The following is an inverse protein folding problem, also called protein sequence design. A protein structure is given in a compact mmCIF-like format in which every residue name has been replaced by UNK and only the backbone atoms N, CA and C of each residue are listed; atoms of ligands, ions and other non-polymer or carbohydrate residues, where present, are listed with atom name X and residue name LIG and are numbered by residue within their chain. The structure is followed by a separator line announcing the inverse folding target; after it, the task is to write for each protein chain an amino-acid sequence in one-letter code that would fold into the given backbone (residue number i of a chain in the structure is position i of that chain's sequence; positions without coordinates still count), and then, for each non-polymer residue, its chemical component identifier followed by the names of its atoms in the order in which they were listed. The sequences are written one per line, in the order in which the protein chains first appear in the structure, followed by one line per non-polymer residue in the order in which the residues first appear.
data_IF_738117758660
#
_entry.id   IF_738117758660
#
_cell.length_a   1.000
_cell.length_b   1.000
_cell.length_c   1.000
_cell.angle_alpha   90.00
_cell.angle_beta   90.00
_cell.angle_gamma   90.00
#
_symmetry.space_group_name_H-M   'P 1'
#
loop_
_entity.id
_entity.type
_entity.pdbx_description
1 polymer ?
#
# COMPACT_ATOMS: atom_id res chain seq x y z
N UNK A 1 -26.44 -27.63 -2.92
CA UNK A 1 -25.47 -28.27 -2.27
C UNK A 1 -24.10 -29.08 -2.52
N UNK A 2 -24.39 -30.20 -3.37
CA UNK A 2 -23.09 -30.55 -3.67
C UNK A 2 -22.06 -30.18 -4.94
N UNK A 3 -22.70 -29.20 -6.05
CA UNK A 3 -21.96 -28.33 -6.92
C UNK A 3 -21.06 -27.37 -6.43
N UNK A 4 -21.12 -26.53 -5.52
CA UNK A 4 -20.38 -25.32 -5.23
C UNK A 4 -19.01 -26.01 -4.36
N UNK A 5 -19.47 -27.28 -3.29
CA UNK A 5 -18.57 -27.89 -2.53
C UNK A 5 -17.57 -28.66 -3.90
N UNK A 6 -17.82 -29.32 -4.55
CA UNK A 6 -17.24 -29.58 -5.82
C UNK A 6 -16.34 -28.59 -6.86
N UNK A 7 -17.10 -27.54 -6.97
CA UNK A 7 -16.20 -26.55 -7.75
C UNK A 7 -15.39 -25.91 -6.94
N UNK A 8 -15.42 -25.49 -5.25
CA UNK A 8 -14.57 -24.67 -4.46
C UNK A 8 -13.08 -26.16 -4.60
N UNK A 9 -13.11 -27.43 -4.52
CA UNK A 9 -12.61 -28.19 -4.27
C UNK A 9 -11.62 -28.66 -5.99
N UNK A 10 -12.26 -28.45 -6.69
CA UNK A 10 -11.91 -28.42 -8.14
C UNK A 10 -10.85 -27.33 -8.24
N UNK A 11 -11.60 -25.96 -7.74
CA UNK A 11 -10.73 -24.90 -7.97
C UNK A 11 -8.93 -25.03 -7.23
N UNK A 12 -9.09 -25.33 -6.17
CA UNK A 12 -7.81 -26.11 -5.74
C UNK A 12 -6.89 -27.55 -6.21
N UNK A 13 -7.55 -27.71 -6.94
CA UNK A 13 -6.65 -28.75 -7.69
C UNK A 13 -5.96 -28.55 -9.12
N UNK A 14 -4.41 -28.18 -9.05
CA UNK A 14 -3.91 -27.45 -10.20
C UNK A 14 -4.09 -28.14 -11.65
N UNK A 15 -4.23 -30.01 -11.22
CA UNK A 15 -4.42 -30.60 -12.50
C UNK A 15 -5.39 -30.92 -13.67
N UNK A 16 -6.57 -30.05 -12.95
CA UNK A 16 -7.47 -29.60 -14.05
C UNK A 16 -8.02 -28.77 -13.66
N UNK A 17 -7.27 -27.34 -13.64
CA UNK A 17 -7.39 -25.90 -13.44
C UNK A 17 -7.79 -25.19 -15.23
N UNK A 18 -9.55 -25.09 -15.19
CA UNK A 18 -9.80 -24.54 -16.59
C UNK A 18 -10.18 -22.79 -16.63
N UNK A 19 -9.84 -22.40 -15.39
CA UNK A 19 -10.22 -21.00 -14.88
C UNK A 19 -9.08 -19.65 -15.37
N UNK A 20 -9.31 -18.62 -15.30
CA UNK A 20 -8.61 -17.71 -15.52
C UNK A 20 -7.45 -17.48 -14.85
N UNK A 21 -6.31 -17.57 -15.42
CA UNK A 21 -4.94 -17.62 -15.12
C UNK A 21 -4.45 -15.88 -14.51
N UNK A 22 -3.73 -16.19 -13.65
CA UNK A 22 -2.97 -14.74 -13.48
C UNK A 22 -1.47 -14.75 -13.14
N UNK A 23 -0.88 -14.50 -13.97
CA UNK A 23 0.30 -14.35 -14.33
C UNK A 23 0.87 -15.84 -14.93
N UNK A 24 0.41 -16.45 -15.38
CA UNK A 24 0.09 -17.64 -16.05
C UNK A 24 0.24 -19.32 -15.02
N UNK A 25 -0.70 -19.02 -13.74
CA UNK A 25 -0.61 -20.19 -12.60
C UNK A 25 -2.17 -19.64 -12.65
N UNK A 26 -2.83 -20.82 -12.11
CA UNK A 26 -3.98 -21.05 -10.62
C UNK A 26 -3.95 -19.89 -9.78
N UNK A 27 -4.76 -18.96 -9.54
CA UNK A 27 -5.08 -17.73 -8.71
C UNK A 27 -4.77 -18.26 -7.12
N UNK A 28 -5.60 -19.31 -6.93
CA UNK A 28 -5.29 -19.76 -5.92
C UNK A 28 -4.13 -20.34 -5.04
N UNK A 29 -3.08 -20.48 -6.30
CA UNK A 29 -1.20 -20.95 -5.73
C UNK A 29 -0.70 -19.66 -5.46
N UNK A 30 -1.60 -18.56 -5.73
CA UNK A 30 -0.93 -17.13 -5.08
C UNK A 30 -0.79 -16.94 -3.38
N UNK A 31 -0.96 -18.51 -2.48
CA UNK A 31 -1.24 -18.33 -1.56
C UNK A 31 -0.32 -19.55 -0.77
N UNK A 32 0.37 -19.61 -0.05
CA UNK A 32 0.70 -21.00 0.42
C UNK A 32 -0.53 -21.76 0.64
N UNK A 33 -0.13 -23.57 0.50
CA UNK A 33 -0.65 -24.44 0.77
C UNK A 33 -1.15 -24.04 2.31
N UNK A 34 -0.52 -24.27 3.29
CA UNK A 34 -0.68 -24.09 4.62
C UNK A 34 -1.62 -23.42 4.79
N UNK A 35 -1.61 -21.95 4.19
CA UNK A 35 -2.87 -21.07 4.17
C UNK A 35 -4.15 -20.83 3.51
N UNK A 36 -3.75 -21.94 2.69
CA UNK A 36 -5.30 -22.42 1.98
C UNK A 36 -5.89 -23.59 2.54
N UNK A 37 -5.33 -24.06 3.46
CA UNK A 37 -5.83 -25.31 4.00
C UNK A 37 -6.61 -24.70 5.11
N UNK A 38 -5.46 -23.98 5.93
CA UNK A 38 -6.52 -23.45 7.09
C UNK A 38 -7.58 -22.62 6.48
N UNK A 39 -7.57 -21.42 4.94
CA UNK A 39 -8.82 -20.54 4.89
C UNK A 39 -9.83 -21.54 4.53
N UNK A 40 -9.68 -22.76 3.64
CA UNK A 40 -10.84 -23.25 3.44
C UNK A 40 -11.24 -24.70 4.26
N UNK A 41 -10.52 -24.86 5.14
CA UNK A 41 -11.16 -25.28 6.94
C UNK A 41 -11.90 -24.59 8.20
N UNK A 42 -11.28 -23.16 7.85
CA UNK A 42 -12.05 -22.36 8.50
C UNK A 42 -13.93 -22.57 8.50
N UNK A 43 -14.14 -22.03 10.14
CA UNK A 43 -15.77 -21.93 9.96
C UNK A 43 -16.28 -20.54 8.78
N UNK A 44 -15.29 -19.63 8.64
CA UNK A 44 -15.69 -18.05 8.28
C UNK A 44 -15.51 -18.52 6.85
N UNK A 45 -15.40 -19.40 6.12
CA UNK A 45 -14.97 -19.88 4.91
C UNK A 45 -15.97 -20.43 4.24
N UNK A 46 -16.43 -21.61 5.19
CA UNK A 46 -18.08 -23.22 4.84
C UNK A 46 -19.15 -21.84 5.27
N UNK A 47 -18.99 -20.75 5.86
CA UNK A 47 -20.62 -20.11 5.98
C UNK A 47 -20.57 -19.07 5.38
N UNK A 48 -19.43 -17.90 5.37
CA UNK A 48 -19.46 -17.27 5.05
C UNK A 48 -19.08 -16.54 3.61
N UNK A 49 -17.90 -17.64 3.26
CA UNK A 49 -17.22 -17.54 2.01
C UNK A 49 -18.46 -18.34 0.69
N UNK A 50 -19.23 -18.83 1.19
CA UNK A 50 -20.00 -19.89 0.32
C UNK A 50 -20.91 -19.54 -0.60
N UNK A 51 -20.60 -19.63 -1.84
CA UNK A 51 -21.48 -19.45 -2.70
C UNK A 51 -21.41 -17.90 -2.99
N UNK A 52 -20.16 -17.05 -2.85
CA UNK A 52 -20.07 -15.33 -2.91
C UNK A 52 -19.64 -15.32 -4.43
N UNK A 53 -19.98 -14.26 -4.93
CA UNK A 53 -19.70 -13.59 -5.85
C UNK A 53 -19.34 -12.06 -5.90
N UNK A 54 -19.11 -11.57 -6.92
CA UNK A 54 -18.01 -10.16 -7.14
C UNK A 54 -19.30 -9.91 -5.79
N UNK A 55 -20.30 -9.31 -6.77
CA UNK A 55 -21.35 -8.11 -5.66
C UNK A 55 -21.55 -8.62 -4.29
N UNK A 56 -22.18 -10.18 -4.08
CA UNK A 56 -21.90 -10.31 -2.47
C UNK A 56 -20.97 -10.02 -2.00
N UNK A 57 -19.89 -10.37 -2.44
CA UNK A 57 -18.71 -10.41 -1.69
C UNK A 57 -18.50 -8.82 -0.96
N UNK A 58 -18.74 -7.58 -1.69
CA UNK A 58 -18.44 -6.25 -0.72
C UNK A 58 -19.34 -6.54 0.44
N UNK A 59 -20.51 -7.09 0.42
CA UNK A 59 -21.67 -6.92 1.62
C UNK A 59 -20.85 -7.62 2.91
N UNK A 60 -19.84 -8.56 2.57
CA UNK A 60 -18.48 -9.41 3.42
C UNK A 60 -17.86 -8.13 4.00
N UNK A 61 -16.96 -8.00 3.08
CA UNK A 61 -16.23 -6.68 3.07
C UNK A 61 -16.51 -5.12 3.98
N UNK A 62 -17.82 -5.11 3.94
CA UNK A 62 -18.28 -4.09 4.48
C UNK A 62 -18.15 -4.57 6.26
N UNK A 63 -18.54 -5.84 6.48
CA UNK A 63 -18.42 -6.19 7.62
C UNK A 63 -16.79 -6.05 8.27
N UNK A 64 -16.07 -6.24 7.97
CA UNK A 64 -14.67 -6.09 8.68
C UNK A 64 -14.42 -4.96 9.43
N UNK A 65 -13.54 -6.09 10.48
CA UNK A 65 -13.12 -4.83 11.48
C UNK A 65 -11.57 -4.68 11.44
N UNK A 66 -11.16 -5.13 11.13
CA UNK A 66 -9.56 -4.98 10.57
C UNK A 66 -9.02 -6.08 9.75
N UNK A 67 -7.69 -5.77 9.07
CA UNK A 67 -6.90 -6.59 8.47
C UNK A 67 -5.72 -7.39 8.79
N UNK A 68 -5.38 -8.14 8.27
CA UNK A 68 -4.88 -9.52 8.62
C UNK A 68 -4.42 -10.81 8.13
N UNK A 69 -3.45 -11.36 8.36
CA UNK A 69 -3.23 -12.75 7.75
C UNK A 69 -3.91 -14.14 8.83
N UNK A 70 -3.34 -14.93 9.33
CA UNK A 70 -3.51 -15.85 10.33
C UNK A 70 -2.90 -15.87 11.63
N UNK A 71 -3.78 -15.67 12.63
CA UNK A 71 -3.48 -15.50 13.77
C UNK A 71 -3.56 -16.81 15.25
N UNK A 72 -3.25 -16.89 16.30
CA UNK A 72 -3.45 -17.67 17.09
C UNK A 72 -2.45 -18.84 16.72
N UNK A 73 -2.52 -19.72 18.10
CA UNK A 73 -1.23 -20.92 17.72
C UNK A 73 -1.76 -21.62 16.60
N UNK A 74 -3.25 -21.66 16.25
CA UNK A 74 -3.88 -22.56 15.56
C UNK A 74 -3.55 -21.91 14.17
N UNK A 75 -2.93 -21.05 14.45
CA UNK A 75 -3.38 -20.19 12.49
C UNK A 75 -3.75 -20.04 12.13
N UNK A 76 -5.28 -19.56 12.72
CA UNK A 76 -6.57 -19.40 12.25
C UNK A 76 -6.45 -18.19 11.40
N UNK A 77 -7.43 -18.22 9.71
CA UNK A 77 -6.98 -17.34 9.32
C UNK A 77 -8.25 -16.12 9.71
N UNK A 78 -8.11 -15.20 9.50
CA UNK A 78 -8.91 -13.83 9.33
C UNK A 78 -9.93 -14.07 8.25
N UNK A 79 -11.32 -13.22 8.44
CA UNK A 79 -12.09 -12.76 7.46
C UNK A 79 -11.76 -11.72 6.30
N UNK A 80 -10.79 -10.77 6.29
CA UNK A 80 -9.69 -10.80 5.59
C UNK A 80 -9.11 -11.37 4.58
N UNK A 81 -8.54 -12.08 5.08
CA UNK A 81 -7.92 -13.09 4.45
C UNK A 81 -8.75 -14.28 4.00
N UNK A 82 -10.13 -14.66 4.24
CA UNK A 82 -10.49 -15.24 3.91
C UNK A 82 -11.53 -14.83 2.63
N UNK A 83 -11.52 -13.63 2.52
CA UNK A 83 -12.40 -12.62 1.43
C UNK A 83 -11.63 -12.46 0.78
N UNK A 84 -9.95 -12.28 0.49
CA UNK A 84 -8.85 -12.10 -0.30
C UNK A 84 -8.69 -13.48 -1.25
N UNK A 85 -8.63 -14.43 -0.73
CA UNK A 85 -8.71 -15.71 -1.34
C UNK A 85 -9.79 -15.89 -1.90
N UNK A 86 -11.39 -15.43 -1.66
CA UNK A 86 -12.49 -15.72 -2.57
C UNK A 86 -12.00 -14.66 -3.74
N UNK A 87 -12.11 -13.83 -3.94
CA UNK A 87 -11.44 -12.62 -4.82
C UNK A 87 -10.67 -12.90 -5.58
N UNK A 88 -9.16 -14.02 -5.39
CA UNK A 88 -8.64 -14.56 -6.52
C UNK A 88 -9.19 -16.07 -7.09
N UNK A 89 -10.58 -16.66 -6.49
CA UNK A 89 -10.82 -17.60 -7.01
C UNK A 89 -11.80 -17.24 -7.82
N UNK A 90 -12.25 -15.39 -7.56
CA UNK A 90 -13.56 -15.15 -8.41
C UNK A 90 -12.85 -14.79 -9.71
N UNK A 91 -11.69 -13.90 -9.62
CA UNK A 91 -11.00 -13.29 -10.66
C UNK A 91 -12.12 -12.35 -11.17
N UNK A 92 -12.61 -11.25 -10.38
CA UNK A 92 -13.30 -10.38 -11.04
C UNK A 92 -12.47 -9.36 -11.80
N UNK A 93 -13.68 -8.73 -12.80
CA UNK A 93 -13.14 -7.54 -13.43
C UNK A 93 -12.24 -6.74 -12.46
N UNK A 94 -11.66 -5.45 -13.32
CA UNK A 94 -11.05 -4.90 -13.36
C UNK A 94 -11.52 -3.39 -12.39
N UNK A 95 -13.00 -3.16 -13.34
CA UNK A 95 -13.68 -2.31 -12.73
C UNK A 95 -14.50 -2.61 -11.49
N UNK A 96 -14.69 -3.79 -11.33
CA UNK A 96 -15.24 -4.39 -10.03
C UNK A 96 -14.61 -3.67 -8.87
N UNK A 97 -13.41 -4.24 -8.99
CA UNK A 97 -11.94 -3.89 -8.24
C UNK A 97 -11.89 -2.46 -7.67
N UNK A 98 -11.88 -1.63 -8.58
CA UNK A 98 -11.58 0.30 -8.73
C UNK A 98 -12.89 0.36 -8.41
N UNK A 99 -13.70 0.11 -8.26
CA UNK A 99 -15.36 0.37 -7.68
C UNK A 99 -15.28 -0.14 -6.16
N UNK A 100 -14.37 -1.14 -5.84
CA UNK A 100 -13.94 -1.50 -4.35
C UNK A 100 -12.93 -0.27 -3.84
N UNK A 101 -12.60 -0.22 -4.62
CA UNK A 101 -11.33 0.77 -3.59
C UNK A 101 -12.16 2.28 -3.76
N UNK A 102 -13.30 2.62 -4.17
CA UNK A 102 -13.40 4.09 -4.31
C UNK A 102 -15.40 3.34 -3.98
N UNK A 103 -15.76 2.70 -3.15
CA UNK A 103 -17.09 2.53 -3.40
C UNK A 103 -17.72 3.73 -2.57
N UNK A 104 -18.83 4.40 -3.25
CA UNK A 104 -19.25 5.61 -2.87
C UNK A 104 -20.34 5.32 -1.70
N UNK A 105 -20.89 5.98 -0.68
CA UNK A 105 -21.92 6.06 0.12
C UNK A 105 -23.29 6.89 -0.91
N UNK A 106 -24.20 6.24 -0.98
CA UNK A 106 -25.67 7.04 -1.76
C UNK A 106 -25.30 8.57 -1.16
N UNK A 107 -25.61 9.51 -2.23
CA UNK A 107 -25.56 11.39 -1.84
C UNK A 107 -27.04 11.41 -0.85
N UNK A 108 -27.38 10.28 -0.63
CA UNK A 108 -29.01 10.54 0.31
C UNK A 108 -29.00 10.51 1.34
N UNK A 109 -27.62 9.79 2.08
CA UNK A 109 -27.83 9.95 3.86
C UNK A 109 -27.12 11.38 4.11
N UNK A 110 -27.57 12.26 4.08
CA UNK A 110 -27.53 13.86 4.63
C UNK A 110 -26.95 13.67 5.91
N UNK A 111 -25.99 14.50 5.93
CA UNK A 111 -25.75 15.22 7.40
C UNK A 111 -25.75 13.96 8.80
N UNK A 112 -25.27 13.16 8.61
CA UNK A 112 -25.00 12.56 9.28
C UNK A 112 -23.64 13.04 10.21
N UNK A 113 -23.63 13.50 11.39
CA UNK A 113 -22.79 13.95 12.66
C UNK A 113 -21.96 12.21 12.59
N UNK A 114 -20.85 12.21 11.44
CA UNK A 114 -19.88 11.24 11.79
C UNK A 114 -18.82 11.77 12.51
N UNK A 115 -18.27 11.60 13.55
CA UNK A 115 -17.05 11.90 14.56
C UNK A 115 -15.96 12.55 13.43
N UNK A 116 -16.05 13.63 13.58
CA UNK A 116 -14.59 14.07 13.08
C UNK A 116 -13.45 12.95 12.73
N UNK A 117 -13.58 13.05 11.31
CA UNK A 117 -12.81 11.69 9.96
C UNK A 117 -11.60 12.31 10.33
N UNK A 118 -10.68 12.86 11.45
CA UNK A 118 -9.68 13.70 11.34
C UNK A 118 -8.51 12.91 10.76
N UNK A 119 -8.40 13.08 9.05
CA UNK A 119 -7.31 12.42 8.76
C UNK A 119 -7.86 12.00 6.84
N UNK A 120 -9.32 12.47 6.95
CA UNK A 120 -9.86 12.40 5.05
C UNK A 120 -8.91 13.71 4.53
N UNK A 121 -7.42 12.89 3.84
CA UNK A 121 -7.20 14.07 3.02
C UNK A 121 -8.32 14.08 1.82
N UNK A 122 -8.01 15.74 1.04
CA UNK A 122 -8.48 15.70 0.01
C UNK A 122 -8.54 15.28 -1.06
N UNK A 123 -9.42 14.53 -1.59
CA UNK A 123 -9.55 13.31 -2.61
C UNK A 123 -9.65 12.07 -2.51
N UNK A 124 -9.70 11.79 -1.18
CA UNK A 124 -9.78 10.18 -0.54
C UNK A 124 -11.48 9.61 -1.01
N UNK A 125 -11.57 8.92 -2.19
CA UNK A 125 -13.50 8.45 -2.31
C UNK A 125 -13.55 7.25 -1.64
N UNK A 126 -14.58 7.48 -0.93
CA UNK A 126 -15.24 5.82 -0.76
C UNK A 126 -15.36 5.18 1.07
N UNK A 127 -15.92 5.27 1.29
CA UNK A 127 -16.25 5.21 3.09
C UNK A 127 -15.70 3.84 3.65
N UNK A 128 -16.26 2.74 3.17
CA UNK A 128 -15.52 1.69 3.41
C UNK A 128 -13.95 1.31 3.81
N UNK A 129 -13.30 1.88 4.71
CA UNK A 129 -11.71 1.28 4.76
C UNK A 129 -11.33 -0.02 4.70
N UNK A 130 -12.38 -1.18 5.19
CA UNK A 130 -11.41 -2.80 4.75
C UNK A 130 -12.09 -2.85 3.73
N UNK A 131 -13.17 -2.54 2.72
CA UNK A 131 -13.13 -2.90 1.58
C UNK A 131 -11.72 -2.25 0.31
N UNK A 132 -11.72 -0.89 0.67
CA UNK A 132 -10.13 -0.64 0.18
C UNK A 132 -9.24 -1.34 0.25
N UNK A 133 -8.87 -1.28 1.84
CA UNK A 133 -7.42 -2.40 2.17
C UNK A 133 -7.77 -3.94 1.42
N UNK A 134 -8.59 -4.73 0.91
CA UNK A 134 -9.14 -5.62 0.98
C UNK A 134 -8.67 -5.72 -0.60
N UNK A 135 -9.13 -4.68 -1.32
CA UNK A 135 -9.14 -4.49 -3.04
C UNK A 135 -7.48 -3.91 -3.59
N UNK A 136 -6.80 -2.89 -2.81
CA UNK A 136 -5.76 -2.49 -2.57
C UNK A 136 -4.68 -4.09 -2.68
N UNK A 137 -4.92 -4.89 -1.59
CA UNK A 137 -4.25 -5.76 -1.41
C UNK A 137 -4.73 -7.28 -2.73
N UNK A 138 -6.10 -7.16 -3.28
CA UNK A 138 -5.74 -8.31 -4.78
C UNK A 138 -5.05 -7.50 -5.69
N UNK A 139 -5.16 -6.19 -5.66
CA UNK A 139 -4.49 -5.61 -6.67
C UNK A 139 -2.81 -6.03 -7.04
N UNK A 140 -2.63 -5.85 -5.55
CA UNK A 140 -0.96 -5.89 -5.28
C UNK A 140 -0.51 -7.85 -5.75
N UNK A 141 -1.75 -8.46 -5.57
CA UNK A 141 -1.45 -9.91 -5.44
C UNK A 141 -1.59 -9.95 -7.41
N UNK A 142 -2.29 -9.79 -7.65
CA UNK A 142 -3.12 -10.27 -9.17
C UNK A 142 -2.66 -9.02 -10.68
N UNK A 143 -3.14 -8.05 -10.55
CA UNK A 143 -2.45 -7.14 -11.31
C UNK A 143 -0.53 -7.05 -11.90
N UNK A 144 -0.56 -6.21 -13.21
CA UNK A 144 0.77 -6.18 -13.63
C UNK A 144 1.20 -4.92 -12.97
N UNK A 145 2.82 -4.91 -12.85
CA UNK A 145 3.67 -3.95 -12.01
C UNK A 145 3.22 -2.66 -12.06
N UNK A 146 2.82 -2.06 -13.48
CA UNK A 146 2.91 -0.63 -13.92
C UNK A 146 1.24 0.14 -13.10
N UNK A 147 0.43 -1.10 -13.23
CA UNK A 147 -0.74 -1.04 -12.83
C UNK A 147 -1.09 -1.02 -11.50
N UNK A 148 0.15 -1.62 -10.97
CA UNK A 148 0.17 -1.58 -9.01
C UNK A 148 0.16 -0.10 -8.85
N UNK A 149 1.35 0.64 -9.36
CA UNK A 149 2.07 1.92 -8.71
C UNK A 149 0.88 2.97 -9.21
N UNK A 150 0.52 2.49 -10.46
CA UNK A 150 -0.29 3.67 -10.77
C UNK A 150 -1.80 3.96 -9.96
N UNK A 151 -2.20 2.38 -9.47
CA UNK A 151 -3.02 2.65 -8.26
C UNK A 151 -3.22 2.43 -6.66
N UNK A 152 -2.33 1.95 -6.73
CA UNK A 152 -2.19 2.21 -5.06
C UNK A 152 -1.32 3.31 -4.74
N UNK A 153 -0.82 4.09 -5.45
CA UNK A 153 0.11 5.30 -4.94
C UNK A 153 -0.41 6.47 -4.67
N UNK A 154 -1.75 6.68 -5.19
CA UNK A 154 -2.55 7.94 -4.47
C UNK A 154 -3.73 6.89 -3.60
N UNK A 155 -3.36 6.24 -2.51
CA UNK A 155 -3.49 5.56 -1.69
C UNK A 155 -2.56 5.66 -0.68
N UNK A 156 -1.88 6.26 -0.76
CA UNK A 156 -0.49 6.73 0.14
C UNK A 156 -0.97 7.96 0.66
N UNK A 157 -2.25 9.01 0.51
CA UNK A 157 -2.71 9.74 0.81
C UNK A 157 -4.01 9.50 1.90
N UNK A 158 -3.94 8.41 1.88
CA UNK A 158 -4.95 8.26 2.67
C UNK A 158 -4.63 7.89 4.16
N UNK A 159 -5.08 8.57 5.35
CA UNK A 159 -4.48 8.18 6.63
C UNK A 159 -5.29 8.20 7.71
N UNK A 160 -6.33 7.08 7.23
CA UNK A 160 -7.57 6.90 7.93
C UNK A 160 -7.05 5.48 8.61
N UNK A 161 -7.08 5.57 9.88
CA UNK A 161 -6.85 4.42 10.71
C UNK A 161 -7.11 2.98 10.75
N UNK A 162 -6.75 2.08 10.83
CA UNK A 162 -6.69 0.52 10.17
C UNK A 162 -6.35 -0.10 11.74
N UNK A 163 -7.38 -1.22 12.00
CA UNK A 163 -6.98 -2.37 13.02
C UNK A 163 -6.27 -3.54 11.98
N UNK A 164 -4.84 -3.79 12.39
CA UNK A 164 -4.75 -4.87 12.34
C UNK A 164 -4.34 -6.20 13.36
N UNK A 165 -4.61 -7.36 13.02
CA UNK A 165 -4.51 -8.59 13.81
C UNK A 165 -2.86 -8.83 13.31
N UNK A 166 -2.33 -9.00 14.39
CA UNK A 166 -1.11 -9.79 14.67
C UNK A 166 -1.22 -10.96 15.06
N UNK A 167 -0.09 -11.88 15.03
CA UNK A 167 -0.26 -13.35 15.47
C UNK A 167 -0.66 -13.26 16.62
N UNK A 168 -0.32 -12.47 17.73
CA UNK A 168 -0.96 -12.32 19.10
C UNK A 168 -1.58 -11.77 19.88
N UNK A 169 -2.35 -10.57 18.76
CA UNK A 169 -3.01 -9.26 19.34
C UNK A 169 -3.46 -8.44 18.33
N UNK A 170 -3.49 -6.80 18.59
CA UNK A 170 -4.05 -6.05 17.77
C UNK A 170 -2.99 -5.09 17.62
N UNK A 171 -2.80 -4.20 16.48
CA UNK A 171 -2.19 -3.05 16.55
C UNK A 171 -2.99 -2.06 15.87
N UNK A 172 -2.50 -0.76 15.78
CA UNK A 172 -3.25 0.26 15.16
C UNK A 172 -2.06 0.06 13.98
N UNK A 173 -2.86 0.53 12.31
CA UNK A 173 -1.84 1.17 11.63
C UNK A 173 -3.03 2.28 10.99
N UNK A 174 -2.06 2.53 9.73
CA UNK A 174 -3.38 3.36 9.00
C UNK A 174 -2.94 2.62 7.32
N UNK A 175 -3.90 3.36 6.56
CA UNK A 175 -4.19 3.04 5.21
C UNK A 175 -2.83 3.21 4.48
N UNK A 176 -2.06 4.22 4.72
CA UNK A 176 -1.02 4.42 3.51
C UNK A 176 0.07 3.85 4.18
N UNK A 177 0.60 3.53 5.21
CA UNK A 177 0.93 2.55 6.22
C UNK A 177 1.10 1.01 5.61
N UNK A 178 -0.40 0.57 4.82
CA UNK A 178 -0.81 -0.62 4.72
C UNK A 178 -0.02 -0.55 3.06
N UNK A 179 -0.80 0.27 2.38
CA UNK A 179 -0.25 0.26 1.46
C UNK A 179 1.13 0.41 1.10
N UNK A 180 1.83 1.08 1.30
CA UNK A 180 3.27 1.21 1.80
C UNK A 180 3.81 -0.41 1.55
N UNK A 181 3.71 -1.01 2.70
CA UNK A 181 3.83 -2.24 3.13
C UNK A 181 3.38 -3.13 2.09
N UNK A 182 2.50 -3.17 1.38
CA UNK A 182 2.23 -3.99 0.10
C UNK A 182 3.39 -3.53 -1.17
N UNK A 183 3.59 -2.27 -1.40
CA UNK A 183 4.78 -2.03 -2.45
C UNK A 183 5.99 -2.38 -1.66
N UNK A 184 6.51 -2.21 -1.02
CA UNK A 184 8.00 -2.30 -0.33
C UNK A 184 8.50 -4.13 0.42
N UNK A 185 7.32 -4.05 0.71
CA UNK A 185 7.49 -5.51 1.99
C UNK A 185 7.07 -6.89 0.63
N UNK A 186 7.87 -8.14 1.14
CA UNK A 186 8.41 -9.25 0.54
C UNK A 186 6.79 -9.97 1.17
N UNK A 187 6.44 -9.60 2.35
CA UNK A 187 5.22 -10.79 3.24
C UNK A 187 4.52 -9.51 3.72
N UNK A 188 2.92 -9.59 3.38
CA UNK A 188 2.29 -9.10 4.09
C UNK A 188 0.89 -9.89 4.29
N UNK A 189 0.01 -9.76 5.65
CA UNK A 189 -1.11 -10.91 5.86
C UNK A 189 -1.12 -12.08 5.50
N UNK A 190 -0.03 -12.53 5.88
CA UNK A 190 0.64 -14.05 6.17
C UNK A 190 0.31 -14.81 4.43
N UNK A 191 0.71 -13.75 3.36
CA UNK A 191 1.30 -14.02 2.15
C UNK A 191 2.33 -13.91 1.89
N UNK A 192 3.20 -14.18 1.11
CA UNK A 192 4.44 -14.25 0.53
C UNK A 192 3.87 -13.36 -0.80
N UNK A 193 4.55 -12.21 -1.17
CA UNK A 193 4.12 -11.07 -2.16
C UNK A 193 5.26 -11.83 -3.17
N UNK A 194 4.75 -11.83 -4.52
CA UNK A 194 5.79 -12.04 -5.28
C UNK A 194 6.71 -10.58 -5.73
N UNK A 195 8.21 -10.61 -5.96
CA UNK A 195 8.64 -9.66 -6.46
C UNK A 195 8.39 -8.72 -7.37
N UNK A 196 8.31 -7.27 -6.84
CA UNK A 196 7.85 -6.33 -7.36
C UNK A 196 9.26 -5.72 -8.07
N UNK A 197 9.14 -5.43 -9.59
CA UNK A 197 9.95 -4.32 -10.17
C UNK A 197 10.26 -3.30 -9.81
N UNK A 198 11.65 -2.63 -9.06
CA UNK A 198 11.41 -1.27 -8.27
C UNK A 198 10.86 -0.40 -9.18
N UNK A 199 10.16 0.49 -8.34
CA UNK A 199 9.88 1.89 -9.67
C UNK A 199 10.98 2.47 -10.68
N UNK A 200 12.23 2.51 -9.82
CA UNK A 200 13.43 3.29 -10.70
C UNK A 200 13.43 2.30 -11.95
N UNK A 201 12.98 1.02 -12.19
CA UNK A 201 13.97 0.19 -13.59
C UNK A 201 12.11 0.95 -14.29
N UNK A 202 11.33 0.85 -14.14
CA UNK A 202 9.63 0.85 -14.66
C UNK A 202 10.04 2.26 -15.26
N UNK A 203 10.57 3.36 -14.58
CA UNK A 203 11.08 4.88 -14.89
C UNK A 203 11.78 5.08 -16.20
N UNK A 204 12.83 3.97 -15.98
CA UNK A 204 14.30 3.90 -17.19
C UNK A 204 13.81 3.75 -18.11
N UNK A 205 12.47 2.61 -18.02
CA UNK A 205 12.02 2.42 -19.37
C UNK A 205 10.83 2.50 -19.68
N UNK A 206 10.72 3.78 -19.17
CA UNK A 206 9.52 4.71 -19.70
C UNK A 206 7.98 4.24 -19.47
N UNK A 207 8.01 3.24 -18.56
CA UNK A 207 6.59 2.63 -18.50
C UNK A 207 6.09 3.41 -17.45
N UNK A 208 6.66 4.30 -16.24
CA UNK A 208 6.15 5.50 -15.37
C UNK A 208 6.88 6.38 -15.57
N UNK A 209 5.79 7.64 -15.49
CA UNK A 209 6.02 8.76 -14.84
C UNK A 209 7.07 8.93 -13.40
N UNK A 210 8.06 9.64 -13.32
CA UNK A 210 8.50 10.22 -11.93
C UNK A 210 7.46 10.21 -11.18
N UNK A 211 7.25 9.94 -9.92
CA UNK A 211 6.01 10.14 -8.60
C UNK A 211 6.02 11.53 -8.48
N UNK A 212 4.58 12.04 -8.85
CA UNK A 212 4.65 13.03 -7.52
C UNK A 212 3.66 12.89 -6.49
N UNK A 213 4.69 13.65 -5.54
CA UNK A 213 4.21 13.60 -4.44
C UNK A 213 3.04 14.40 -3.80
N UNK A 214 2.54 14.59 -2.85
CA UNK A 214 1.06 15.12 -2.58
C UNK A 214 1.62 16.20 -1.71
N UNK A 215 2.68 16.43 -1.24
CA UNK A 215 3.65 17.13 -0.35
C UNK A 215 4.87 18.00 -1.19
N UNK A 216 5.07 17.45 -2.46
CA UNK A 216 6.48 17.71 -3.32
C UNK A 216 6.03 19.39 -3.50
N UNK A 217 4.85 19.82 -3.55
CA UNK A 217 4.91 21.42 -3.66
C UNK A 217 4.89 21.72 -2.44
N UNK A 218 4.47 21.23 -1.63
CA UNK A 218 5.17 22.17 0.01
C UNK A 218 6.23 21.97 0.22
N UNK A 219 7.27 20.67 -0.32
CA UNK A 219 8.35 20.69 0.33
C UNK A 219 9.52 21.99 -0.35
N UNK A 220 9.18 22.24 -1.93
CA UNK A 220 9.34 22.89 -2.83
C UNK A 220 9.21 24.16 -2.56
N UNK A 221 8.30 24.68 -1.84
CA UNK A 221 7.98 25.94 -1.44
C UNK A 221 8.79 25.98 -0.02
N UNK A 222 8.70 25.18 0.41
CA UNK A 222 9.71 24.99 2.11
C UNK A 222 11.48 25.64 2.21
N UNK A 223 12.07 24.93 0.77
CA UNK A 223 13.18 25.09 0.10
C UNK A 223 13.57 26.51 -0.67
N UNK A 224 12.47 26.71 -0.71
CA UNK A 224 12.75 28.13 -2.10
C UNK A 224 12.32 29.06 -0.93
N UNK A 225 11.92 29.36 0.05
CA UNK A 225 11.86 30.19 1.81
C UNK A 225 13.05 30.17 2.33
N UNK A 226 13.37 29.41 2.59
CA UNK A 226 14.90 28.54 3.14
C UNK A 226 15.74 28.99 2.67
N UNK A 227 16.03 29.27 1.28
CA UNK A 227 16.98 30.03 -0.01
C UNK A 227 16.58 31.50 0.01
N UNK A 228 15.73 32.37 -0.02
CA UNK A 228 15.23 33.27 0.41
C UNK A 228 15.80 33.78 1.62
N UNK A 229 15.75 32.97 2.90
CA UNK A 229 16.02 33.30 4.09
C UNK A 229 17.41 33.57 4.28
N UNK A 230 18.29 32.18 4.00
CA UNK A 230 20.04 32.89 3.37
C UNK A 230 20.84 33.35 2.30
N UNK A 231 19.77 33.87 1.47
CA UNK A 231 20.24 34.96 0.52
C UNK A 231 20.60 36.05 0.99
N UNK A 232 20.20 36.54 2.49
CA UNK A 232 20.28 38.00 2.90
C UNK A 232 21.61 38.05 3.36
N UNK A 233 22.23 37.19 3.39
CA UNK A 233 24.20 37.94 4.12
C UNK A 233 25.40 37.63 3.29
N UNK A 234 25.34 37.84 1.87
CA UNK A 234 26.38 37.86 1.54
C UNK A 234 26.35 39.36 0.38
N UNK A 235 26.55 40.26 0.92
CA UNK A 235 26.77 41.59 0.17
C UNK A 235 27.41 42.42 1.24
N UNK A 236 28.28 42.71 1.70
CA UNK A 236 28.50 44.19 1.99
C UNK A 236 30.59 44.07 3.05
N UNK A 237 31.26 43.63 1.66
CA UNK A 237 32.91 43.57 1.99
C UNK A 237 33.69 43.41 1.16
N UNK A 238 33.29 44.65 -0.10
CA UNK A 238 34.39 45.45 -0.53
C UNK A 238 34.24 46.36 -0.36
N UNK A 239 34.93 47.97 0.06
CA UNK A 239 36.27 48.19 -0.28
C UNK A 239 36.58 49.79 0.51
N UNK A 240 37.79 49.62 0.92
CA UNK A 240 38.25 50.57 2.01
C UNK A 240 39.53 50.63 2.61
N UNK A 241 40.70 50.72 2.97
CA UNK A 241 41.74 51.43 1.85
C UNK A 241 42.94 51.63 2.83
N UNK A 242 43.95 51.16 1.71
CA UNK A 242 45.05 52.01 1.83
C UNK A 242 45.75 52.27 3.18
N UNK A 243 47.18 51.52 2.99
CA UNK A 243 48.50 51.91 3.27
C UNK A 243 49.28 52.40 5.09
N UNK A 244 50.18 51.24 5.22
CA UNK A 244 51.44 52.12 5.85
C UNK A 244 52.96 50.76 5.92
N UNK A 245 53.63 51.61 4.59
CA UNK A 245 54.80 50.59 4.87
C UNK A 245 55.48 50.95 6.32
N UNK A 246 56.29 49.89 6.90
CA UNK A 246 57.52 50.46 7.12
C UNK A 246 58.22 48.98 7.88
N UNK A 247 59.34 48.84 7.54
CA UNK A 247 60.25 48.44 7.79
C UNK A 247 60.65 48.18 9.82
N UNK A 248 61.00 46.85 9.68
CA UNK A 248 62.43 46.12 10.28
C UNK A 248 63.01 44.95 10.09
N UNK A 249 64.05 44.71 9.51
CA UNK A 249 65.45 44.36 10.24
C UNK A 249 65.46 43.41 10.67
N UNK A 250 65.40 41.65 10.47
CA UNK A 250 67.13 41.46 10.40
C UNK A 250 67.56 40.80 11.52
N UNK A 251 67.41 39.55 11.73
CA UNK A 251 68.89 38.75 12.25
C UNK A 251 68.20 37.73 12.36
N UNK A 252 68.96 36.49 11.68
CA UNK A 252 69.46 35.19 11.85
C UNK A 252 69.18 33.77 12.92
N UNK A 253 69.49 32.42 12.52
CA UNK A 253 70.67 32.43 11.71
C UNK A 253 70.29 31.07 11.74
N UNK A 254 70.38 30.15 10.73
CA UNK A 254 70.81 28.68 10.17
C UNK A 254 72.23 28.03 11.41
N UNK A 255 71.59 26.69 11.69
CA UNK A 255 72.58 25.88 11.64
C UNK A 255 72.12 24.76 11.59
N UNK A 256 72.30 23.88 10.07
CA UNK A 256 72.19 22.49 10.54
C UNK A 256 73.67 21.63 10.79
N UNK A 257 72.90 20.58 11.48
CA UNK A 257 74.05 19.26 10.98
C UNK A 257 73.07 17.93 11.28
#
# INVERSE_FOLDING_TARGET
MATHQADAKALLDDRGYSGALIRGQNPALLFEKAVRDRITESYYWKEQCFGLNAATLCDRAAELTFVGGTYGGLGKPTPFLCLAFKLLQLVPEKEIILAYLNWPEDEERGEGEGEDDEGRAPGVKGDFKYLRALAAFYIRLAWEPVEIYQTLEPLLADYRKLKRRMRDGFTLTYMDQFVDDLLMKDRVCATSLWKLPPRTLLEDLDLLDPRESPLGDEVDQLDEDEDMENGGHRSEREESGEIEERSRRDSRSSADD
#
